data_IF_616979002764
#
_entry.id   IF_616979002764
#
_cell.length_a   1.000
_cell.length_b   1.000
_cell.length_c   1.000
_cell.angle_alpha   90.00
_cell.angle_beta   90.00
_cell.angle_gamma   90.00
#
_symmetry.space_group_name_H-M   'P 1'
#
loop_
_entity.id
_entity.type
_entity.pdbx_description
1 polymer ?
#
# COMPACT_ATOMS: atom_id res chain seq x y z
N UNK A 1 -4.28 41.50 -13.33
CA UNK A 1 -4.04 40.49 -12.11
C UNK A 1 -2.43 40.43 -12.23
N UNK A 2 -1.52 40.10 -11.30
CA UNK A 2 -0.62 38.85 -11.32
C UNK A 2 -1.19 37.87 -11.34
N UNK A 3 -0.61 36.72 -12.55
CA UNK A 3 -0.74 35.70 -12.32
C UNK A 3 -0.18 34.46 -11.17
N UNK A 4 -0.72 33.53 -10.93
CA UNK A 4 -0.70 33.18 -9.26
C UNK A 4 1.10 32.54 -9.93
N UNK A 5 2.00 31.61 -10.71
CA UNK A 5 2.47 31.13 -10.77
C UNK A 5 3.44 31.64 -12.29
N UNK A 6 5.18 32.27 -11.62
CA UNK A 6 5.64 32.90 -12.89
C UNK A 6 6.85 31.54 -12.81
N UNK A 7 7.51 31.90 -14.07
CA UNK A 7 8.50 31.13 -14.58
C UNK A 7 9.59 31.67 -15.53
N UNK A 8 11.00 31.21 -15.29
CA UNK A 8 12.20 32.17 -16.47
C UNK A 8 13.37 31.10 -16.76
N UNK A 9 13.59 31.45 -17.65
CA UNK A 9 14.60 30.79 -18.04
C UNK A 9 15.80 31.13 -16.93
N UNK A 10 17.39 30.39 -16.63
CA UNK A 10 18.67 30.71 -16.02
C UNK A 10 19.25 32.05 -16.21
N UNK A 11 19.35 33.13 -17.44
CA UNK A 11 19.54 34.29 -17.31
C UNK A 11 17.91 35.42 -17.55
N UNK A 12 16.72 34.83 -17.08
CA UNK A 12 15.98 35.95 -17.19
C UNK A 12 15.48 36.64 -18.22
N UNK A 13 15.78 36.23 -19.70
CA UNK A 13 15.33 36.60 -20.80
C UNK A 13 13.89 35.81 -21.25
N UNK A 14 13.59 35.21 -21.12
CA UNK A 14 12.47 34.00 -21.08
C UNK A 14 11.81 34.41 -20.14
N UNK A 15 10.72 34.54 -20.28
CA UNK A 15 9.61 34.81 -18.87
C UNK A 15 8.46 34.14 -19.49
N UNK A 16 8.09 33.48 -18.34
CA UNK A 16 6.27 33.47 -18.88
C UNK A 16 5.51 33.07 -17.31
N UNK A 17 4.51 32.84 -17.24
CA UNK A 17 3.18 32.97 -16.21
C UNK A 17 1.65 32.19 -16.70
N UNK A 18 1.37 31.32 -15.85
CA UNK A 18 -0.10 31.02 -15.63
C UNK A 18 -0.64 30.93 -14.46
N UNK A 19 -2.15 30.03 -14.14
CA UNK A 19 -2.70 30.42 -12.87
C UNK A 19 -3.02 29.15 -12.19
N UNK A 20 -2.99 28.25 -13.24
CA UNK A 20 -3.39 27.33 -13.25
C UNK A 20 -2.50 25.65 -12.02
N UNK A 21 -2.92 25.68 -10.97
CA UNK A 21 -2.16 24.38 -10.03
C UNK A 21 -1.91 23.25 -10.36
N UNK A 22 -1.09 22.83 -10.81
CA UNK A 22 -0.93 21.53 -11.88
C UNK A 22 -0.88 20.07 -10.89
N UNK A 23 -2.31 19.70 -11.60
CA UNK A 23 -2.75 18.28 -10.97
C UNK A 23 -2.05 17.18 -11.68
N UNK A 24 -1.05 17.29 -12.39
CA UNK A 24 -0.22 15.93 -13.19
C UNK A 24 1.28 16.91 -13.08
N UNK A 25 2.23 16.14 -12.09
CA UNK A 25 3.63 16.37 -11.51
C UNK A 25 4.14 15.33 -11.45
N UNK A 26 5.35 15.54 -12.58
CA UNK A 26 5.59 13.64 -13.17
C UNK A 26 7.37 14.19 -13.03
N UNK A 27 7.49 12.78 -12.59
CA UNK A 27 8.95 12.60 -12.38
C UNK A 27 9.85 11.61 -13.57
N UNK A 28 10.08 12.19 -15.28
CA UNK A 28 10.23 10.96 -15.77
C UNK A 28 11.57 10.13 -16.04
N UNK A 29 11.71 8.71 -16.13
CA UNK A 29 12.72 8.34 -16.05
C UNK A 29 13.15 7.88 -17.40
N UNK A 30 12.54 8.24 -18.39
CA UNK A 30 12.66 7.40 -19.71
C UNK A 30 14.20 8.60 -20.54
N UNK A 31 15.06 7.56 -21.40
CA UNK A 31 16.26 8.06 -21.54
C UNK A 31 16.18 9.02 -22.47
N UNK A 32 14.69 9.55 -23.32
CA UNK A 32 14.93 10.83 -24.15
C UNK A 32 14.42 12.08 -22.84
N UNK A 33 13.78 11.83 -22.00
CA UNK A 33 13.83 12.78 -20.76
C UNK A 33 14.86 13.10 -20.12
N UNK A 34 15.68 12.12 -19.49
CA UNK A 34 17.17 12.15 -19.25
C UNK A 34 18.23 13.38 -20.23
N UNK A 35 18.35 12.52 -21.65
CA UNK A 35 19.08 13.46 -22.53
C UNK A 35 18.50 14.72 -22.46
N UNK A 36 17.47 14.79 -22.09
CA UNK A 36 16.63 16.58 -22.44
C UNK A 36 16.86 17.40 -21.33
N UNK A 37 17.15 17.16 -20.35
CA UNK A 37 17.37 17.34 -18.54
C UNK A 37 18.38 17.53 -18.69
N UNK A 38 19.60 17.13 -19.08
CA UNK A 38 20.91 16.58 -18.36
C UNK A 38 20.95 16.26 -17.23
N UNK A 39 20.12 15.66 -16.46
CA UNK A 39 20.00 15.16 -15.33
C UNK A 39 19.13 13.32 -15.46
N UNK A 40 19.44 12.90 -13.66
CA UNK A 40 19.07 11.32 -14.07
C UNK A 40 17.44 11.46 -13.80
N UNK A 41 16.51 12.03 -13.95
CA UNK A 41 15.43 12.16 -15.05
C UNK A 41 14.92 13.73 -14.85
N UNK A 42 13.52 13.52 -15.53
CA UNK A 42 13.06 15.33 -16.15
C UNK A 42 12.18 15.54 -15.24
N UNK A 43 11.91 16.22 -14.26
CA UNK A 43 10.47 16.74 -13.48
C UNK A 43 9.70 17.94 -14.42
N UNK A 44 8.67 17.50 -14.62
CA UNK A 44 7.52 18.50 -16.01
C UNK A 44 6.29 18.26 -14.99
N UNK A 45 5.39 18.97 -15.48
CA UNK A 45 3.71 19.12 -15.17
C UNK A 45 3.32 19.79 -16.93
N UNK A 46 1.92 19.50 -16.40
CA UNK A 46 1.00 19.84 -17.35
C UNK A 46 0.37 21.52 -17.18
N UNK A 47 0.02 22.49 -18.07
CA UNK A 47 -0.74 23.51 -18.14
C UNK A 47 -1.86 23.86 -19.24
N UNK A 48 -2.69 23.67 -19.17
CA UNK A 48 -3.51 24.19 -20.33
C UNK A 48 -2.92 25.52 -21.03
N UNK A 49 -3.03 25.10 -22.07
CA UNK A 49 -2.44 25.64 -23.48
C UNK A 49 -3.37 27.56 -23.69
N UNK A 50 -4.46 27.69 -23.14
CA UNK A 50 -5.26 28.97 -23.00
C UNK A 50 -4.45 29.19 -21.53
N UNK A 51 -4.22 29.20 -20.62
CA UNK A 51 -3.84 29.76 -19.67
C UNK A 51 -2.30 29.82 -19.33
N UNK A 52 -1.13 29.64 -20.14
CA UNK A 52 -0.19 29.82 -20.55
C UNK A 52 0.04 30.82 -21.24
N UNK A 53 0.95 32.17 -20.93
CA UNK A 53 1.21 33.20 -21.51
C UNK A 53 2.78 33.14 -21.35
N UNK A 54 3.24 33.43 -22.79
CA UNK A 54 4.61 33.92 -22.55
C UNK A 54 4.92 35.63 -22.82
N UNK A 55 5.76 36.07 -22.03
CA UNK A 55 5.52 37.41 -21.25
C UNK A 55 7.11 38.29 -21.97
N UNK A 56 7.80 37.02 -22.06
CA UNK A 56 8.85 38.01 -22.21
C UNK A 56 10.07 36.71 -22.89
N UNK A 57 10.34 37.31 -23.85
CA UNK A 57 11.65 36.77 -24.91
C UNK A 57 11.27 36.00 -25.73
N UNK A 58 11.54 35.26 -26.57
CA UNK A 58 11.26 34.43 -27.78
C UNK A 58 12.16 32.87 -27.84
N UNK A 59 11.82 31.71 -27.17
CA UNK A 59 12.28 30.32 -26.88
C UNK A 59 12.98 30.40 -27.99
N UNK A 60 13.67 29.45 -28.60
CA UNK A 60 13.68 28.49 -29.44
C UNK A 60 13.26 26.89 -29.47
N UNK A 61 12.31 26.35 -30.67
CA UNK A 61 11.76 25.26 -30.58
C UNK A 61 12.67 24.37 -31.57
N UNK A 62 13.27 23.03 -30.87
CA UNK A 62 13.51 21.76 -31.78
C UNK A 62 12.32 20.87 -31.42
N UNK A 63 11.57 20.36 -32.50
CA UNK A 63 11.27 19.23 -32.77
C UNK A 63 11.63 17.95 -32.59
N UNK A 64 10.79 17.27 -31.86
CA UNK A 64 11.57 16.08 -31.57
C UNK A 64 10.45 15.06 -31.67
N UNK A 65 10.47 14.04 -32.13
CA UNK A 65 9.95 12.89 -32.37
C UNK A 65 9.88 11.79 -30.93
N UNK A 66 9.06 11.75 -30.24
CA UNK A 66 9.42 10.58 -28.81
C UNK A 66 9.32 9.11 -29.39
N UNK A 67 10.04 8.30 -28.26
CA UNK A 67 9.55 7.26 -29.39
C UNK A 67 8.44 6.59 -28.88
N UNK A 68 7.67 6.95 -28.69
CA UNK A 68 6.14 6.51 -29.01
C UNK A 68 5.62 7.30 -30.65
N UNK A 69 6.81 7.39 -31.11
CA UNK A 69 6.11 7.97 -32.61
C UNK A 69 5.67 9.43 -32.69
N UNK A 70 4.90 9.73 -31.35
CA UNK A 70 4.09 11.21 -31.53
C UNK A 70 5.53 12.73 -31.26
N UNK A 71 4.98 13.69 -31.96
CA UNK A 71 5.71 14.82 -32.23
C UNK A 71 5.68 15.81 -30.60
N UNK A 72 6.68 16.37 -30.88
CA UNK A 72 6.53 17.95 -29.43
C UNK A 72 7.73 18.71 -30.07
N UNK A 73 7.68 19.67 -29.58
CA UNK A 73 8.43 20.62 -29.28
C UNK A 73 9.26 20.83 -28.30
N UNK A 74 10.52 20.98 -28.13
CA UNK A 74 11.31 21.05 -26.69
C UNK A 74 11.53 23.24 -26.97
N UNK A 75 11.11 23.75 -25.79
CA UNK A 75 11.89 25.00 -25.82
C UNK A 75 12.53 25.91 -25.18
N UNK A 76 13.63 26.37 -25.46
CA UNK A 76 14.76 26.40 -24.58
C UNK A 76 15.10 28.10 -25.12
N UNK A 77 15.85 28.88 -24.03
CA UNK A 77 16.45 29.95 -23.83
C UNK A 77 18.12 30.19 -25.34
N UNK A 78 17.89 30.36 -26.11
CA UNK A 78 18.69 30.41 -27.31
C UNK A 78 20.15 31.51 -26.29
N UNK A 79 19.86 31.99 -25.59
CA UNK A 79 20.79 32.97 -24.79
C UNK A 79 21.88 31.96 -23.82
N UNK A 80 21.09 31.28 -23.09
CA UNK A 80 21.53 30.67 -21.20
C UNK A 80 21.30 28.69 -21.88
N UNK A 81 21.12 28.60 -22.94
CA UNK A 81 20.42 27.20 -23.33
C UNK A 81 19.18 26.56 -22.21
N UNK A 82 18.84 26.88 -21.38
CA UNK A 82 17.97 26.37 -20.20
C UNK A 82 16.73 25.77 -20.95
N UNK A 83 16.46 24.48 -20.75
CA UNK A 83 14.98 23.92 -21.48
C UNK A 83 13.95 24.56 -20.31
N UNK A 84 12.98 25.49 -20.67
CA UNK A 84 11.93 26.09 -20.26
C UNK A 84 10.30 24.87 -20.27
N UNK A 85 10.04 25.20 -21.17
CA UNK A 85 8.73 23.82 -21.31
C UNK A 85 8.79 23.35 -22.87
N UNK A 86 7.70 22.36 -22.76
CA UNK A 86 7.43 21.77 -24.31
C UNK A 86 6.14 22.05 -24.70
N UNK A 87 5.94 22.16 -25.53
CA UNK A 87 4.33 22.76 -26.71
C UNK A 87 4.33 21.83 -27.64
N UNK A 88 3.43 21.93 -28.57
CA UNK A 88 3.09 21.08 -29.68
C UNK A 88 3.02 19.25 -29.60
N UNK A 89 2.06 18.74 -28.15
CA UNK A 89 2.60 17.76 -27.43
C UNK A 89 1.26 17.05 -28.20
N UNK A 90 1.48 16.20 -29.31
CA UNK A 90 0.54 15.51 -29.96
C UNK A 90 0.42 14.04 -29.20
N UNK A 91 1.03 13.76 -28.09
CA UNK A 91 0.37 12.62 -27.02
C UNK A 91 -0.53 14.00 -26.19
N UNK A 92 -0.47 14.94 -26.18
CA UNK A 92 -1.74 16.04 -25.16
C UNK A 92 -1.73 16.77 -25.77
N UNK A 93 -2.62 17.22 -26.56
CA UNK A 93 -3.37 18.50 -27.11
C UNK A 93 -3.94 19.38 -26.46
N UNK A 94 -3.62 20.03 -26.39
CA UNK A 94 -4.30 21.47 -25.46
C UNK A 94 -3.38 21.66 -24.59
N UNK A 95 -2.34 20.68 -24.46
CA UNK A 95 -1.26 21.24 -23.02
C UNK A 95 0.01 21.56 -23.17
N UNK A 96 0.68 22.38 -22.61
CA UNK A 96 2.24 22.99 -22.26
C UNK A 96 2.90 22.40 -20.88
N UNK A 97 3.91 21.54 -21.25
CA UNK A 97 4.64 20.96 -20.28
C UNK A 97 6.02 21.52 -19.75
N UNK A 98 5.43 22.27 -18.76
CA UNK A 98 6.28 22.79 -17.97
C UNK A 98 7.72 22.09 -17.13
N UNK A 99 8.83 22.43 -17.62
CA UNK A 99 10.28 21.95 -17.00
C UNK A 99 9.73 22.62 -14.88
N UNK A 100 9.98 21.70 -14.17
CA UNK A 100 9.66 22.36 -12.83
C UNK A 100 11.07 23.17 -12.74
N UNK A 101 12.19 23.51 -12.89
CA UNK A 101 12.98 24.05 -12.99
C UNK A 101 13.19 25.22 -13.22
N UNK A 102 12.42 25.98 -14.09
CA UNK A 102 12.13 27.17 -14.88
C UNK A 102 11.14 27.58 -13.71
N UNK A 103 10.34 27.12 -12.72
CA UNK A 103 9.58 28.07 -12.10
C UNK A 103 10.49 29.43 -11.04
N UNK A 104 9.83 30.68 -10.91
CA UNK A 104 10.48 31.19 -9.59
C UNK A 104 10.39 30.69 -8.30
N UNK A 105 9.37 29.85 -8.17
CA UNK A 105 9.26 28.80 -6.96
C UNK A 105 8.96 27.57 -7.02
N UNK A 106 9.93 26.88 -7.54
CA UNK A 106 9.76 24.96 -7.70
C UNK A 106 9.32 24.14 -6.78
N UNK A 107 9.77 24.63 -5.46
CA UNK A 107 9.08 24.19 -4.42
C UNK A 107 7.74 24.53 -3.99
N UNK A 108 6.69 25.31 -4.88
CA UNK A 108 5.51 25.29 -4.79
C UNK A 108 4.57 24.47 -5.58
N UNK A 109 5.32 23.87 -6.47
CA UNK A 109 5.11 22.35 -7.00
C UNK A 109 5.59 21.28 -7.02
N UNK A 110 4.55 20.08 -6.38
CA UNK A 110 5.41 18.83 -5.97
C UNK A 110 5.42 17.66 -6.69
N UNK A 111 6.31 17.14 -7.09
CA UNK A 111 5.92 15.86 -7.95
C UNK A 111 4.93 14.69 -7.53
N UNK A 112 3.96 13.78 -7.85
CA UNK A 112 2.84 13.47 -7.32
C UNK A 112 3.04 11.69 -8.10
N UNK A 113 3.79 11.87 -9.12
CA UNK A 113 4.18 10.67 -9.54
C UNK A 113 5.45 9.93 -10.00
N UNK A 114 6.45 9.08 -10.30
CA UNK A 114 6.76 8.66 -11.52
C UNK A 114 6.74 7.88 -12.76
N UNK A 115 7.38 8.34 -14.07
CA UNK A 115 6.94 7.35 -15.09
C UNK A 115 8.12 6.93 -15.63
N UNK A 116 8.25 5.59 -16.02
CA UNK A 116 8.97 4.68 -17.01
C UNK A 116 10.22 4.32 -15.45
N UNK A 117 9.79 4.00 -14.26
CA UNK A 117 10.73 3.68 -13.37
C UNK A 117 11.60 2.43 -13.91
N UNK A 118 11.42 1.68 -14.55
CA UNK A 118 12.10 0.78 -15.07
C UNK A 118 13.62 1.28 -15.33
N UNK A 119 13.60 2.27 -15.70
CA UNK A 119 15.05 2.72 -16.05
C UNK A 119 15.30 4.16 -15.41
N UNK A 120 14.87 4.04 -14.12
CA UNK A 120 15.74 5.18 -13.00
C UNK A 120 16.79 4.65 -12.56
N UNK A 121 17.68 5.02 -12.33
CA UNK A 121 19.15 4.84 -11.75
C UNK A 121 19.27 4.16 -10.56
N UNK A 122 19.84 3.06 -10.30
CA UNK A 122 19.99 2.13 -9.31
C UNK A 122 20.44 3.18 -8.12
N UNK A 123 20.93 4.12 -8.23
CA UNK A 123 21.32 5.25 -6.98
C UNK A 123 20.52 6.30 -6.60
N UNK A 124 19.77 6.63 -7.63
CA UNK A 124 18.64 7.61 -7.80
C UNK A 124 17.35 7.02 -6.19
N UNK A 125 16.61 7.57 -5.63
CA UNK A 125 15.51 7.11 -4.98
C UNK A 125 14.29 7.55 -5.47
N UNK A 126 13.52 6.27 -5.05
CA UNK A 126 12.18 6.53 -5.85
C UNK A 126 11.74 7.97 -5.25
N UNK A 127 10.05 8.83 -5.81
CA UNK A 127 9.19 9.65 -4.83
C UNK A 127 8.84 8.56 -4.16
N UNK A 128 9.47 9.08 -2.68
CA UNK A 128 8.53 8.03 -1.61
C UNK A 128 7.05 8.24 -1.61
N UNK A 129 6.35 8.07 -1.82
CA UNK A 129 5.03 8.72 -1.79
C UNK A 129 4.96 9.35 -0.53
N UNK A 130 5.06 10.14 0.11
CA UNK A 130 4.79 10.05 1.67
C UNK A 130 4.63 9.30 2.56
N UNK A 131 5.70 8.47 2.53
CA UNK A 131 6.34 6.88 3.06
C UNK A 131 7.42 5.89 2.60
N UNK A 132 8.96 7.16 2.78
CA UNK A 132 9.75 6.44 3.64
C UNK A 132 10.80 7.48 3.16
N UNK A 133 11.35 8.06 4.71
CA UNK A 133 12.34 9.12 4.86
C UNK A 133 14.23 8.04 4.65
N UNK A 134 14.48 9.13 3.97
CA UNK A 134 15.86 9.20 3.76
C UNK A 134 16.12 10.55 3.16
N UNK A 135 16.25 11.71 4.58
CA UNK A 135 17.01 12.67 4.26
C UNK A 135 18.35 13.00 4.65
N UNK A 136 19.04 13.33 4.02
CA UNK A 136 20.63 13.81 4.92
C UNK A 136 20.34 14.26 6.39
N UNK A 137 21.41 13.51 7.22
CA UNK A 137 21.54 13.81 8.85
C UNK A 137 21.70 15.57 8.58
N UNK A 138 20.44 16.08 8.93
CA UNK A 138 20.39 17.57 9.84
C UNK A 138 19.89 17.05 11.17
N UNK A 139 21.08 17.16 12.21
CA UNK A 139 20.45 17.14 13.69
C UNK A 139 19.56 17.72 14.27
N UNK A 140 18.32 17.44 13.71
CA UNK A 140 17.16 17.94 14.23
C UNK A 140 17.22 17.35 15.63
N UNK A 141 17.15 18.13 16.90
CA UNK A 141 17.33 17.65 17.97
C UNK A 141 15.98 17.01 18.20
N UNK A 142 16.25 15.69 18.55
CA UNK A 142 15.55 14.53 18.73
C UNK A 142 14.81 14.64 20.04
N UNK A 143 13.81 15.86 20.72
CA UNK A 143 13.10 15.87 21.88
C UNK A 143 12.78 14.34 21.87
N UNK A 144 12.97 14.19 23.59
CA UNK A 144 13.28 12.65 23.94
C UNK A 144 12.05 12.01 23.99
N UNK A 145 12.08 11.39 23.13
CA UNK A 145 10.37 10.32 22.79
C UNK A 145 10.25 9.52 23.79
N UNK A 146 11.60 8.94 24.75
CA UNK A 146 11.15 8.27 25.79
C UNK A 146 10.36 8.34 26.76
N UNK A 147 10.18 9.81 26.82
CA UNK A 147 9.47 10.37 27.85
C UNK A 147 8.12 10.92 27.67
N UNK A 148 7.50 10.80 26.50
CA UNK A 148 6.38 11.24 25.40
C UNK A 148 5.06 10.26 26.29
N UNK A 149 4.02 10.58 25.35
CA UNK A 149 2.71 9.64 26.05
C UNK A 149 3.02 8.77 24.73
N UNK A 150 2.33 7.05 25.41
CA UNK A 150 2.56 5.72 24.85
C UNK A 150 2.39 6.18 23.20
N UNK A 151 1.34 6.83 22.74
CA UNK A 151 0.98 6.82 21.50
C UNK A 151 1.64 8.10 20.52
N UNK A 152 2.55 8.70 21.09
CA UNK A 152 3.36 9.46 20.42
C UNK A 152 5.01 8.57 20.26
N UNK A 153 4.92 7.45 21.25
CA UNK A 153 6.23 6.72 21.50
C UNK A 153 5.66 5.73 20.04
N UNK A 154 4.34 5.22 19.84
CA UNK A 154 4.32 4.28 18.70
C UNK A 154 4.05 5.14 16.97
N UNK A 155 4.72 4.52 16.20
CA UNK A 155 4.84 5.17 14.90
C UNK A 155 3.56 4.98 14.07
N UNK A 156 2.92 3.41 14.47
CA UNK A 156 1.79 2.41 14.02
C UNK A 156 1.53 0.89 14.17
N UNK A 157 1.11 0.71 12.99
CA UNK A 157 0.82 -0.78 12.82
C UNK A 157 1.74 -1.46 12.23
N UNK A 158 2.87 -2.12 12.42
CA UNK A 158 4.17 -2.59 11.60
C UNK A 158 3.40 -4.03 10.53
N UNK A 159 2.90 -4.48 11.34
CA UNK A 159 2.34 -6.43 10.58
C UNK A 159 0.88 -6.63 11.47
N UNK A 160 0.49 -7.57 11.34
CA UNK A 160 -1.12 -8.63 12.09
C UNK A 160 -0.58 -9.58 11.58
N UNK A 161 0.01 -10.47 12.67
CA UNK A 161 0.07 -11.87 12.92
C UNK A 161 -1.14 -13.17 12.98
N UNK A 162 -0.88 -13.89 11.80
CA UNK A 162 -2.07 -14.78 12.00
C UNK A 162 -1.10 -16.57 12.04
N UNK A 163 -1.58 -17.11 13.43
CA UNK A 163 -1.28 -18.88 13.10
C UNK A 163 -2.12 -19.37 12.33
N UNK A 164 -1.20 -19.87 11.35
CA UNK A 164 -1.77 -21.49 10.50
C UNK A 164 -1.87 -22.42 10.77
N UNK A 165 -2.40 -23.34 10.32
CA UNK A 165 -2.07 -24.64 10.47
C UNK A 165 -1.04 -25.11 9.18
N UNK A 166 -0.85 -24.35 7.94
CA UNK A 166 -0.49 -24.95 6.88
C UNK A 166 0.64 -23.83 6.64
N UNK A 167 2.14 -23.37 6.57
CA UNK A 167 2.19 -22.17 6.27
C UNK A 167 2.61 -22.09 4.65
N UNK A 168 2.55 -23.61 4.07
CA UNK A 168 2.69 -23.91 2.23
C UNK A 168 1.62 -23.07 1.52
N UNK A 169 0.25 -23.41 2.48
CA UNK A 169 -1.16 -23.33 1.70
C UNK A 169 -1.93 -21.38 2.47
N UNK A 170 -1.33 -21.76 3.61
CA UNK A 170 -1.42 -20.03 3.87
C UNK A 170 -0.98 -19.02 2.95
N UNK A 171 0.69 -19.77 2.58
CA UNK A 171 1.51 -18.67 1.62
C UNK A 171 0.98 -18.52 0.41
N UNK A 172 0.76 -19.56 0.02
CA UNK A 172 0.34 -19.79 -1.84
C UNK A 172 -1.19 -18.80 -1.81
N UNK A 173 -2.19 -18.79 -0.44
CA UNK A 173 -3.28 -18.23 -0.58
C UNK A 173 -3.14 -16.58 -0.65
N UNK A 174 -2.30 -15.96 0.08
CA UNK A 174 -2.21 -14.38 0.43
C UNK A 174 -1.16 -14.33 -0.47
N UNK A 175 -0.33 -15.07 -1.58
CA UNK A 175 0.88 -14.06 -2.50
C UNK A 175 -0.31 -14.55 -4.15
N UNK A 176 -0.73 -15.87 -4.04
CA UNK A 176 -0.66 -16.62 -5.78
C UNK A 176 -2.48 -16.15 -5.17
N UNK A 177 -3.04 -16.01 -4.36
CA UNK A 177 -4.28 -15.81 -4.53
C UNK A 177 -4.87 -14.05 -4.82
N UNK A 178 -4.52 -13.87 -3.21
CA UNK A 178 -4.24 -12.68 -2.65
C UNK A 178 -3.69 -11.57 -3.35
N UNK A 179 -2.59 -11.46 -4.45
CA UNK A 179 -1.43 -11.33 -5.05
C UNK A 179 -0.55 -10.29 -3.87
N UNK A 180 -0.23 -11.03 -2.65
CA UNK A 180 0.84 -10.17 -1.91
C UNK A 180 1.97 -10.74 -2.24
N UNK A 181 3.26 -10.29 -1.87
CA UNK A 181 4.48 -10.23 -2.33
C UNK A 181 5.14 -10.29 -0.83
N UNK A 182 6.10 -11.49 -0.93
CA UNK A 182 6.82 -11.94 0.25
C UNK A 182 7.63 -10.95 0.15
N UNK A 183 8.54 -10.48 1.54
CA UNK A 183 9.19 -10.00 1.98
C UNK A 183 10.03 -10.57 2.11
N UNK A 184 10.03 -11.59 3.25
CA UNK A 184 11.27 -12.94 4.07
C UNK A 184 10.46 -13.60 4.64
N UNK A 185 11.17 -14.61 5.08
CA UNK A 185 10.76 -16.48 5.82
C UNK A 185 11.95 -16.58 6.06
N UNK A 186 11.88 -17.08 7.53
CA UNK A 186 12.59 -17.44 8.54
C UNK A 186 11.61 -18.47 9.50
N UNK A 187 12.53 -19.68 10.17
CA UNK A 187 12.31 -20.32 11.17
C UNK A 187 13.03 -20.91 11.04
N UNK A 188 12.29 -22.16 11.70
CA UNK A 188 13.07 -23.26 13.39
C UNK A 188 13.46 -22.67 14.54
N UNK A 189 12.55 -21.46 15.03
CA UNK A 189 12.73 -20.86 16.06
C UNK A 189 12.34 -21.27 17.09
N UNK A 190 13.18 -22.01 18.34
CA UNK A 190 13.16 -22.64 19.60
C UNK A 190 14.25 -21.86 20.53
N UNK A 191 14.17 -22.04 21.69
CA UNK A 191 14.94 -21.67 22.87
C UNK A 191 14.42 -20.82 23.85
N UNK A 192 14.81 -20.99 25.23
CA UNK A 192 14.16 -20.12 26.22
C UNK A 192 13.52 -18.77 25.61
N UNK A 193 14.91 -17.94 25.21
CA UNK A 193 14.62 -16.55 24.51
C UNK A 193 12.89 -16.70 24.14
N UNK A 194 12.91 -17.22 23.14
CA UNK A 194 12.17 -16.85 22.05
C UNK A 194 10.47 -17.70 22.96
N UNK A 195 10.67 -18.78 23.32
CA UNK A 195 9.62 -19.42 24.16
C UNK A 195 9.15 -18.33 25.30
N UNK A 196 9.98 -17.30 26.21
CA UNK A 196 9.60 -16.59 26.99
C UNK A 196 9.24 -15.24 26.58
N UNK A 197 9.80 -14.60 25.39
CA UNK A 197 9.22 -13.52 24.58
C UNK A 197 7.98 -13.56 23.77
N UNK A 198 7.26 -14.82 23.63
CA UNK A 198 5.97 -14.95 23.51
C UNK A 198 5.10 -15.67 24.08
N UNK A 199 5.56 -16.58 25.49
CA UNK A 199 4.60 -17.15 26.19
C UNK A 199 4.74 -16.79 27.60
N UNK A 200 5.92 -16.47 28.28
CA UNK A 200 6.06 -15.98 29.37
C UNK A 200 4.85 -15.85 30.57
N UNK A 201 3.65 -14.91 30.01
CA UNK A 201 2.12 -14.76 30.77
C UNK A 201 1.58 -16.36 31.10
N UNK A 202 1.63 -16.67 29.68
CA UNK A 202 0.31 -18.52 29.56
C UNK A 202 1.27 -19.04 31.20
N UNK A 203 2.77 -19.17 30.76
CA UNK A 203 3.53 -20.26 31.41
C UNK A 203 3.56 -19.72 32.92
N UNK A 204 3.36 -18.35 33.53
CA UNK A 204 2.82 -18.00 34.79
C UNK A 204 1.74 -18.61 35.16
N UNK A 205 0.34 -18.41 33.96
CA UNK A 205 -0.84 -19.01 34.60
C UNK A 205 -0.53 -20.48 35.03
N UNK A 206 -0.04 -21.54 34.05
CA UNK A 206 0.07 -22.36 33.81
C UNK A 206 0.63 -22.87 35.49
N UNK A 207 1.54 -22.04 35.85
CA UNK A 207 2.21 -22.71 37.51
C UNK A 207 1.15 -22.30 38.52
N UNK A 208 0.60 -21.45 38.26
CA UNK A 208 -0.30 -20.63 38.93
C UNK A 208 -1.61 -21.87 39.25
N UNK A 209 -1.72 -22.34 38.07
CA UNK A 209 -2.70 -23.43 38.24
C UNK A 209 -2.76 -24.42 38.45
N UNK A 210 -1.38 -24.58 38.54
CA UNK A 210 -1.03 -26.55 38.81
C UNK A 210 -0.82 -27.38 37.60
N UNK A 211 -1.34 -26.69 36.66
CA UNK A 211 -1.48 -27.41 35.12
C UNK A 211 -0.18 -27.46 34.35
N UNK A 212 -0.55 -28.94 33.09
CA UNK A 212 0.47 -28.48 32.49
C UNK A 212 0.05 -27.30 31.00
N UNK A 213 0.97 -26.35 31.02
CA UNK A 213 1.29 -25.09 30.01
C UNK A 213 0.79 -26.01 28.39
N UNK A 214 0.31 -26.91 28.04
CA UNK A 214 0.25 -27.64 26.77
C UNK A 214 -1.46 -27.80 26.85
N UNK A 215 -1.64 -27.82 28.33
CA UNK A 215 -3.51 -28.31 28.33
C UNK A 215 -4.06 -26.72 28.15
N UNK A 216 -3.39 -25.26 28.48
CA UNK A 216 -3.64 -23.80 27.88
C UNK A 216 -3.43 -23.18 26.19
N UNK A 217 -2.64 -24.19 25.69
CA UNK A 217 -2.08 -23.53 24.58
C UNK A 217 -0.89 -23.05 24.58
N UNK A 218 0.24 -23.46 25.37
CA UNK A 218 1.43 -23.32 25.24
C UNK A 218 2.52 -24.18 24.66
N UNK A 219 2.90 -24.17 23.42
CA UNK A 219 3.65 -24.88 22.65
C UNK A 219 4.93 -25.21 23.32
N UNK A 220 6.25 -25.95 23.45
CA UNK A 220 7.33 -26.08 23.80
C UNK A 220 8.40 -26.13 23.20
N UNK A 221 8.65 -24.44 22.71
CA UNK A 221 9.92 -24.06 22.25
C UNK A 221 11.04 -23.75 23.54
N UNK A 222 10.90 -24.24 24.38
CA UNK A 222 11.84 -23.88 25.52
C UNK A 222 12.89 -25.36 25.32
N UNK A 223 11.98 -26.53 25.55
CA UNK A 223 12.52 -27.75 25.29
C UNK A 223 12.78 -27.67 23.73
N UNK A 224 12.39 -27.24 22.85
CA UNK A 224 12.30 -27.84 21.33
C UNK A 224 11.57 -28.91 20.78
N UNK A 225 10.85 -29.07 21.73
CA UNK A 225 9.53 -30.29 21.29
C UNK A 225 8.90 -29.64 19.45
N UNK A 226 8.40 -27.84 19.96
CA UNK A 226 8.14 -27.61 18.74
C UNK A 226 9.34 -26.59 18.55
N UNK A 227 8.65 -25.89 17.13
CA UNK A 227 9.46 -25.04 16.12
C UNK A 227 8.26 -23.65 16.01
N UNK A 228 8.62 -22.79 15.84
CA UNK A 228 8.18 -21.63 15.34
C UNK A 228 8.53 -21.03 13.80
N UNK A 229 7.95 -21.16 12.85
CA UNK A 229 8.20 -20.52 11.70
C UNK A 229 7.71 -19.30 11.31
N UNK A 230 7.89 -18.63 10.34
CA UNK A 230 7.48 -17.21 10.02
C UNK A 230 7.50 -16.96 8.48
N UNK A 231 6.76 -16.37 8.01
CA UNK A 231 6.69 -15.78 6.37
C UNK A 231 6.12 -14.20 6.29
N UNK A 232 6.46 -13.45 6.01
CA UNK A 232 5.84 -11.98 5.98
C UNK A 232 5.61 -11.95 4.57
N UNK A 233 4.12 -11.06 4.36
CA UNK A 233 3.46 -10.97 2.91
C UNK A 233 2.89 -9.80 3.19
N UNK A 234 3.75 -8.75 1.99
CA UNK A 234 3.31 -6.99 1.93
C UNK A 234 1.98 -7.07 0.95
N UNK A 235 1.14 -6.40 1.37
CA UNK A 235 0.00 -6.02 0.69
C UNK A 235 0.17 -4.07 0.45
N UNK A 236 -0.35 -3.71 0.12
CA UNK A 236 0.16 -1.85 -0.31
C UNK A 236 0.37 -1.00 0.88
N UNK A 237 -0.69 -1.13 1.88
CA UNK A 237 -0.71 -0.68 3.38
C UNK A 237 -0.14 -1.59 4.45
N UNK A 238 0.37 -2.72 4.59
CA UNK A 238 0.17 -3.76 5.79
C UNK A 238 0.82 -4.76 5.64
N UNK A 239 1.67 -5.44 6.59
CA UNK A 239 1.64 -6.98 6.11
C UNK A 239 1.61 -7.72 6.89
N UNK A 240 1.42 -9.29 6.77
CA UNK A 240 0.87 -10.07 7.20
C UNK A 240 1.86 -10.82 7.57
N UNK A 241 1.96 -11.29 9.09
CA UNK A 241 2.98 -12.10 9.52
C UNK A 241 2.46 -13.74 10.00
N UNK A 242 2.59 -14.94 8.98
CA UNK A 242 2.21 -16.14 9.00
C UNK A 242 3.10 -17.11 10.29
N UNK A 243 2.32 -17.27 11.15
CA UNK A 243 3.17 -18.12 12.12
C UNK A 243 2.44 -19.59 12.03
N UNK A 244 3.62 -20.76 11.89
CA UNK A 244 3.60 -21.90 12.00
C UNK A 244 3.94 -22.37 13.20
N UNK A 245 3.44 -22.96 14.03
CA UNK A 245 3.74 -24.03 15.50
C UNK A 245 3.82 -25.26 15.16
N UNK A 246 5.04 -26.34 14.79
CA UNK A 246 5.02 -27.36 14.15
C UNK A 246 5.79 -28.33 15.16
N UNK A 247 5.54 -29.66 15.27
CA UNK A 247 6.52 -30.43 15.94
C UNK A 247 8.51 -30.31 15.49
N UNK A 248 9.18 -30.57 15.87
CA UNK A 248 10.44 -30.27 15.64
C UNK A 248 11.04 -31.51 14.48
N UNK A 249 10.06 -32.44 14.45
CA UNK A 249 10.53 -33.56 13.45
C UNK A 249 9.98 -32.87 11.71
N UNK A 250 8.82 -32.43 11.72
CA UNK A 250 8.34 -31.69 10.82
C UNK A 250 9.07 -30.75 9.99
N UNK A 251 8.82 -31.31 8.56
CA UNK A 251 9.74 -30.39 7.84
C UNK A 251 9.40 -28.63 7.96
N UNK A 252 10.04 -28.20 7.78
CA UNK A 252 9.13 -26.43 7.62
C UNK A 252 8.45 -26.10 6.55
N UNK A 253 7.27 -25.12 6.30
CA UNK A 253 6.35 -24.87 5.88
C UNK A 253 4.68 -26.08 5.68
N UNK A 254 4.73 -27.45 5.64
CA UNK A 254 4.31 -28.67 5.32
C UNK A 254 4.20 -28.95 7.23
N UNK A 255 3.17 -30.90 6.68
CA UNK A 255 2.75 -30.95 8.51
C UNK A 255 2.12 -30.39 8.94
N UNK A 256 1.52 -30.62 9.93
CA UNK A 256 0.53 -30.76 11.02
C UNK A 256 1.07 -29.53 11.99
N UNK A 257 0.21 -28.40 12.42
CA UNK A 257 0.08 -27.73 13.63
C UNK A 257 -0.12 -28.46 14.82
N UNK A 258 1.31 -27.69 15.74
CA UNK A 258 0.78 -28.51 17.30
C UNK A 258 -0.53 -28.39 17.69
N UNK A 259 -1.22 -27.93 16.99
CA UNK A 259 -2.36 -27.48 18.09
C UNK A 259 -3.90 -27.76 16.97
N UNK A 260 -4.85 -28.16 17.45
CA UNK A 260 -5.93 -28.12 16.57
C UNK A 260 -6.35 -26.09 16.21
N UNK A 261 -6.41 -25.98 15.01
CA UNK A 261 -6.98 -24.53 15.00
C UNK A 261 -8.50 -24.39 15.55
N UNK A 262 -9.31 -23.25 15.73
CA UNK A 262 -10.44 -22.86 16.03
C UNK A 262 -11.19 -22.48 14.96
N UNK A 263 -11.84 -23.28 13.83
CA UNK A 263 -12.12 -23.46 12.46
C UNK A 263 -13.68 -22.67 12.15
N UNK A 264 -14.27 -23.47 13.24
CA UNK A 264 -15.91 -23.52 13.63
C UNK A 264 -16.12 -22.31 13.86
N UNK A 265 -15.84 -21.38 14.19
CA UNK A 265 -16.66 -20.04 14.98
C UNK A 265 -16.51 -19.05 13.53
N UNK A 266 -17.83 -18.02 13.71
CA UNK A 266 -18.31 -17.24 13.09
C UNK A 266 -17.61 -15.81 13.65
N UNK A 267 -17.36 -14.69 12.68
CA UNK A 267 -16.72 -13.80 13.09
C UNK A 267 -17.46 -12.74 14.40
N UNK A 268 -18.43 -12.90 14.64
CA UNK A 268 -19.65 -12.75 16.09
C UNK A 268 -18.75 -13.49 17.18
N UNK A 269 -18.39 -14.21 16.85
CA UNK A 269 -17.61 -14.90 17.94
C UNK A 269 -16.76 -14.35 18.86
N UNK A 270 -16.73 -13.90 20.23
CA UNK A 270 -15.94 -13.07 21.01
C UNK A 270 -14.75 -13.25 21.38
N UNK A 271 -13.77 -12.43 20.71
CA UNK A 271 -12.25 -12.15 20.42
C UNK A 271 -11.96 -12.95 19.09
N UNK A 272 -13.13 -13.57 18.43
CA UNK A 272 -12.26 -13.59 17.00
C UNK A 272 -12.23 -12.86 16.44
N UNK A 273 -10.69 -12.66 15.86
CA UNK A 273 -10.21 -11.53 15.04
C UNK A 273 -10.92 -11.80 13.42
N UNK A 274 -10.76 -10.79 12.82
CA UNK A 274 -10.96 -10.62 11.17
C UNK A 274 -9.47 -10.13 10.55
N UNK A 275 -9.21 -10.31 9.23
CA UNK A 275 -8.32 -9.34 8.35
C UNK A 275 -8.96 -8.91 7.52
N UNK A 276 -9.13 -7.65 7.55
CA UNK A 276 -9.63 -6.51 6.50
C UNK A 276 -9.06 -6.11 5.27
N UNK A 277 -9.63 -6.58 3.76
CA UNK A 277 -9.05 -6.18 2.63
C UNK A 277 -9.81 -5.13 1.85
N UNK A 278 -8.79 -4.30 1.36
CA UNK A 278 -9.53 -3.63 0.80
C UNK A 278 -9.69 -3.57 -0.84
N UNK A 279 -10.91 -3.70 -1.24
CA UNK A 279 -10.96 -3.87 -3.05
C UNK A 279 -11.10 -2.53 -3.41
N UNK A 280 -10.36 -2.19 -4.49
CA UNK A 280 -10.57 -1.08 -5.36
C UNK A 280 -12.03 -0.63 -5.69
N UNK A 281 -12.16 0.69 -5.89
CA UNK A 281 -13.61 1.22 -6.01
C UNK A 281 -14.03 0.73 -7.48
N UNK A 282 -13.15 0.65 -8.42
CA UNK A 282 -13.28 0.09 -9.90
C UNK A 282 -13.90 -1.41 -10.15
N UNK A 283 -13.43 -2.02 -9.31
CA UNK A 283 -13.13 -3.65 -9.27
C UNK A 283 -15.30 -4.01 -9.02
N UNK A 284 -15.52 -4.84 -9.76
CA UNK A 284 -16.91 -5.82 -9.77
C UNK A 284 -16.82 -6.70 -8.42
N UNK A 285 -17.54 -6.14 -7.18
CA UNK A 285 -17.48 -6.93 -6.41
C UNK A 285 -17.93 -8.13 -6.14
N UNK A 286 -19.14 -8.50 -6.73
CA UNK A 286 -19.70 -9.81 -6.77
C UNK A 286 -18.98 -10.71 -7.50
N UNK A 287 -18.45 -10.30 -8.69
CA UNK A 287 -17.24 -10.98 -9.68
C UNK A 287 -16.27 -11.10 -8.31
N UNK A 288 -15.92 -10.12 -8.04
CA UNK A 288 -14.38 -10.80 -7.37
C UNK A 288 -14.36 -12.04 -6.19
N UNK A 289 -15.81 -11.94 -5.46
CA UNK A 289 -16.01 -13.08 -4.83
C UNK A 289 -16.39 -14.33 -5.41
N UNK A 290 -16.82 -14.41 -6.70
CA UNK A 290 -16.75 -15.28 -7.48
C UNK A 290 -15.63 -15.88 -7.66
N UNK A 291 -14.59 -15.46 -8.27
CA UNK A 291 -13.04 -15.37 -8.48
C UNK A 291 -12.68 -15.82 -7.52
N UNK A 292 -12.50 -15.32 -6.74
CA UNK A 292 -11.79 -15.76 -5.08
C UNK A 292 -12.15 -17.48 -4.81
N UNK A 293 -13.11 -17.36 -5.02
CA UNK A 293 -13.64 -19.47 -4.79
C UNK A 293 -13.29 -19.75 -5.27
N UNK A 294 -13.66 -20.16 -6.59
CA UNK A 294 -13.12 -20.56 -8.19
C UNK A 294 -11.64 -20.86 -7.95
N UNK A 295 -10.94 -19.59 -7.67
CA UNK A 295 -9.43 -19.38 -7.92
C UNK A 295 -8.88 -20.58 -6.69
N UNK A 296 -9.26 -20.13 -5.43
CA UNK A 296 -9.04 -20.33 -4.56
C UNK A 296 -9.02 -22.40 -4.45
N UNK A 297 -10.27 -22.71 -4.81
CA UNK A 297 -10.99 -24.40 -5.31
C UNK A 297 -10.10 -24.93 -6.14
N UNK A 298 -9.30 -23.93 -7.44
CA UNK A 298 -8.56 -24.62 -8.39
C UNK A 298 -7.25 -25.04 -7.57
N UNK A 299 -6.84 -24.06 -6.50
CA UNK A 299 -5.39 -24.80 -5.94
C UNK A 299 -5.61 -25.69 -4.75
N UNK A 300 -7.09 -26.30 -4.47
CA UNK A 300 -7.30 -27.46 -3.80
C UNK A 300 -7.20 -26.43 -2.24
N UNK A 301 -7.91 -25.15 -2.35
CA UNK A 301 -8.21 -24.49 -1.06
C UNK A 301 -9.93 -24.57 -1.21
N UNK A 302 -10.78 -25.60 -1.14
CA UNK A 302 -12.24 -25.90 -1.09
C UNK A 302 -12.69 -25.05 -0.26
N UNK A 303 -11.94 -24.74 1.10
CA UNK A 303 -12.47 -24.34 2.29
C UNK A 303 -12.36 -22.92 2.25
N UNK A 304 -11.97 -21.86 1.55
CA UNK A 304 -11.95 -20.53 1.26
C UNK A 304 -13.92 -20.99 0.90
N UNK A 305 -14.69 -20.22 1.59
CA UNK A 305 -16.00 -19.89 1.58
C UNK A 305 -16.48 -18.44 1.56
N UNK A 306 -17.04 -17.70 0.68
CA UNK A 306 -17.59 -16.56 1.17
C UNK A 306 -19.25 -16.78 1.15
N UNK A 307 -19.97 -15.79 2.10
CA UNK A 307 -21.17 -16.01 3.00
C UNK A 307 -21.95 -15.51 2.33
N UNK A 308 -23.40 -15.54 1.98
CA UNK A 308 -24.78 -14.80 1.11
C UNK A 308 -25.07 -14.40 2.04
N UNK A 309 -25.93 -13.17 1.55
CA UNK A 309 -26.52 -12.04 2.13
C UNK A 309 -28.39 -12.83 1.82
N UNK A 310 -28.33 -13.95 1.54
CA UNK A 310 -29.69 -14.38 2.02
C UNK A 310 -29.42 -16.20 2.74
N UNK A 311 -30.83 -16.32 2.88
CA UNK A 311 -30.76 -17.69 3.47
C UNK A 311 -30.56 -18.45 2.71
N UNK A 312 -29.30 -19.82 3.07
CA UNK A 312 -28.83 -20.90 2.63
C UNK A 312 -28.92 -21.73 3.94
N UNK A 313 -29.19 -23.10 3.41
CA UNK A 313 -29.07 -23.87 4.46
C UNK A 313 -28.19 -25.16 4.09
N UNK A 314 -27.80 -25.12 3.20
CA UNK A 314 -27.05 -26.39 2.11
C UNK A 314 -25.17 -25.78 1.98
N UNK A 315 -24.43 -26.12 1.50
CA UNK A 315 -23.53 -25.67 0.77
C UNK A 315 -23.58 -25.56 -0.46
N UNK A 316 -24.78 -26.46 -1.77
CA UNK A 316 -24.94 -26.40 -2.20
C UNK A 316 -25.82 -25.12 -2.61
N UNK A 317 -26.71 -24.69 -2.02
CA UNK A 317 -27.50 -24.03 -1.77
C UNK A 317 -26.77 -22.60 -2.21
N UNK A 318 -25.62 -22.63 -1.38
CA UNK A 318 -24.94 -21.26 -1.04
C UNK A 318 -24.30 -21.17 -2.25
N UNK A 319 -23.29 -22.27 -3.05
CA UNK A 319 -23.19 -22.17 -4.42
C UNK A 319 -23.55 -22.07 -5.15
N UNK A 320 -24.87 -22.14 -5.60
CA UNK A 320 -25.65 -21.65 -6.24
C UNK A 320 -26.75 -20.42 -6.18
N UNK A 321 -26.68 -19.73 -5.26
CA UNK A 321 -26.90 -18.73 -4.94
C UNK A 321 -26.16 -17.53 -5.72
N UNK A 322 -27.30 -16.55 -6.58
CA UNK A 322 -27.08 -15.55 -7.42
C UNK A 322 -26.01 -14.50 -7.09
N UNK A 323 -25.40 -14.21 -8.18
CA UNK A 323 -24.02 -13.49 -7.96
C UNK A 323 -24.48 -11.76 -7.06
N UNK A 324 -25.73 -11.41 -7.25
CA UNK A 324 -25.87 -10.27 -6.20
C UNK A 324 -25.90 -10.51 -4.68
N UNK A 325 -25.89 -11.69 -4.18
CA UNK A 325 -26.29 -12.17 -3.35
C UNK A 325 -24.87 -12.34 -2.43
N UNK A 326 -23.75 -11.95 -3.06
CA UNK A 326 -22.31 -12.49 -2.39
C UNK A 326 -22.09 -11.07 -1.56
N UNK A 327 -22.87 -9.95 -1.70
CA UNK A 327 -22.61 -8.50 -1.06
C UNK A 327 -23.09 -7.63 -0.55
N UNK A 328 -23.17 -7.13 0.28
CA UNK A 328 -24.22 -6.66 1.39
C UNK A 328 -23.25 -5.23 0.34
N UNK A 329 -24.29 -4.16 0.55
CA UNK A 329 -24.70 -2.47 0.14
C UNK A 329 -25.39 -2.04 1.19
N UNK A 330 -24.35 -1.21 2.37
CA UNK A 330 -25.35 -0.14 2.99
C UNK A 330 -25.31 1.42 2.18
N UNK A 331 -26.48 1.57 2.06
CA UNK A 331 -26.67 3.12 1.25
C UNK A 331 -27.47 4.02 2.27
N UNK A 332 -27.26 3.91 3.78
CA UNK A 332 -28.13 5.11 4.76
C UNK A 332 -27.08 5.00 6.05
N UNK A 333 -27.73 5.91 6.53
CA UNK A 333 -27.48 5.91 7.83
C UNK A 333 -25.29 6.43 8.10
N UNK A 334 -25.05 6.52 9.06
CA UNK A 334 -23.42 6.33 9.15
C UNK A 334 -22.48 5.78 8.46
N UNK A 335 -22.83 4.80 8.37
CA UNK A 335 -22.55 3.53 7.05
C UNK A 335 -22.37 3.74 5.66
N UNK A 336 -23.06 4.30 5.76
CA UNK A 336 -23.66 4.70 4.08
C UNK A 336 -21.95 4.60 2.67
N UNK A 337 -22.48 3.82 2.31
CA UNK A 337 -20.98 4.08 1.20
C UNK A 337 -20.19 2.66 1.48
N UNK A 338 -20.86 2.12 2.66
CA UNK A 338 -19.80 0.37 2.44
C UNK A 338 -20.97 -0.55 1.57
N UNK A 339 -19.35 -1.25 1.17
CA UNK A 339 -20.45 -2.74 0.48
C UNK A 339 -19.20 -3.57 1.11
N UNK A 340 -19.61 -4.60 1.60
CA UNK A 340 -19.04 -5.66 2.44
C UNK A 340 -19.16 -7.12 2.22
N UNK A 341 -18.23 -8.19 2.59
CA UNK A 341 -18.77 -9.35 3.15
C UNK A 341 -17.56 -10.24 3.70
N UNK A 342 -18.14 -11.11 4.82
CA UNK A 342 -17.07 -12.01 5.39
C UNK A 342 -17.18 -13.30 4.67
N UNK A 343 -15.58 -13.57 4.41
CA UNK A 343 -15.52 -14.81 3.97
C UNK A 343 -14.60 -15.52 4.44
N UNK A 344 -14.76 -16.91 5.06
CA UNK A 344 -13.47 -18.55 5.68
C UNK A 344 -11.96 -18.34 4.95
N UNK A 345 -10.98 -18.04 5.01
CA UNK A 345 -9.42 -18.28 4.24
C UNK A 345 -9.24 -19.77 4.62
N UNK A 346 -8.38 -20.09 4.00
CA UNK A 346 -7.41 -21.36 3.92
C UNK A 346 -7.30 -21.89 5.12
N UNK A 347 -6.84 -21.25 6.33
CA UNK A 347 -6.83 -21.99 7.44
C UNK A 347 -7.68 -21.54 8.45
N UNK A 348 -8.98 -21.35 8.04
CA UNK A 348 -10.19 -21.22 8.95
C UNK A 348 -10.31 -19.95 9.35
N UNK A 349 -9.22 -19.32 9.39
CA UNK A 349 -9.26 -17.82 10.01
C UNK A 349 -10.71 -16.82 9.18
N UNK A 350 -11.25 -15.37 10.03
CA UNK A 350 -12.13 -14.60 9.42
C UNK A 350 -11.34 -13.69 8.67
N UNK A 351 -12.02 -13.86 7.42
CA UNK A 351 -11.51 -12.38 5.97
C UNK A 351 -12.83 -11.41 5.76
N UNK A 352 -12.28 -10.40 6.32
CA UNK A 352 -13.48 -9.36 5.39
C UNK A 352 -13.22 -8.57 4.08
N UNK A 353 -13.93 -8.44 3.23
CA UNK A 353 -13.45 -7.52 2.16
C UNK A 353 -14.37 -6.29 1.94
N UNK A 354 -13.89 -5.18 1.97
CA UNK A 354 -14.73 -4.53 1.72
C UNK A 354 -14.63 -3.24 0.27
N UNK A 355 -15.79 -2.82 -0.02
CA UNK A 355 -15.78 -1.13 -0.77
C UNK A 355 -15.66 -0.26 0.04
N UNK A 356 -15.08 0.75 0.54
CA UNK A 356 -15.52 2.35 1.27
C UNK A 356 -15.75 2.97 0.31
N UNK A 357 -17.09 3.97 -0.49
CA UNK A 357 -17.39 4.49 -1.50
C UNK A 357 -18.00 5.46 -0.77
N UNK A 358 -18.00 6.61 -1.42
CA UNK A 358 -19.01 7.96 -0.82
C UNK A 358 -18.44 8.78 0.68
N UNK A 359 -19.80 8.65 1.07
CA UNK A 359 -20.02 8.83 2.50
C UNK A 359 -18.80 8.42 3.57
N UNK A 360 -18.63 7.14 3.65
CA UNK A 360 -17.87 6.35 4.56
C UNK A 360 -16.34 6.31 4.15
N UNK A 361 -15.90 6.69 2.73
CA UNK A 361 -14.50 6.95 2.41
C UNK A 361 -14.07 8.04 2.58
N UNK A 362 -14.63 9.46 2.83
CA UNK A 362 -14.53 10.51 3.15
C UNK A 362 -14.09 10.77 4.69
N UNK A 363 -15.19 9.73 5.41
CA UNK A 363 -14.76 9.71 6.92
C UNK A 363 -13.69 9.17 7.35
N UNK A 364 -13.53 8.13 6.85
CA UNK A 364 -12.10 7.55 6.71
C UNK A 364 -10.56 8.12 6.38
N UNK A 365 -10.56 9.09 5.31
CA UNK A 365 -10.07 10.10 4.95
C UNK A 365 -9.52 11.15 6.19
N UNK A 366 -10.93 11.80 6.39
CA UNK A 366 -10.78 13.29 7.33
C UNK A 366 -10.13 12.40 9.00
N UNK A 367 -10.63 11.19 9.71
CA UNK A 367 -9.99 10.71 10.45
C UNK A 367 -8.26 10.35 10.14
N UNK A 368 -7.82 10.01 9.22
CA UNK A 368 -6.24 10.02 8.77
C UNK A 368 -6.03 11.48 8.44
N UNK A 369 -6.55 12.39 8.04
CA UNK A 369 -5.70 13.50 7.94
C UNK A 369 -5.77 14.33 9.89
N UNK A 370 -6.72 13.88 10.64
CA UNK A 370 -7.09 14.37 11.85
C UNK A 370 -5.65 13.69 12.76
N UNK A 371 -5.48 12.08 12.66
CA UNK A 371 -4.18 11.77 12.57
C UNK A 371 -2.90 12.51 12.37
N UNK A 372 -3.01 12.40 11.53
CA UNK A 372 -1.80 13.42 10.78
C UNK A 372 -1.04 14.55 11.46
N UNK A 373 -2.19 15.43 11.66
CA UNK A 373 -2.11 16.66 12.21
C UNK A 373 -2.24 16.94 13.49
N UNK A 374 -2.08 15.59 14.04
CA UNK A 374 -1.67 15.52 16.03
C UNK A 374 -0.83 15.02 15.76
N UNK A 375 -0.12 14.04 14.88
CA UNK A 375 1.54 13.60 14.69
C UNK A 375 2.61 14.93 14.23
N UNK A 376 2.09 15.77 14.01
CA UNK A 376 2.52 17.04 13.57
C UNK A 376 3.00 17.96 14.55
N UNK A 377 1.72 18.27 15.14
CA UNK A 377 1.86 19.04 16.54
C UNK A 377 2.62 18.38 17.70
N UNK A 378 2.48 17.14 17.65
CA UNK A 378 3.86 16.60 18.81
C UNK A 378 5.00 16.80 18.51
N UNK A 379 5.96 17.25 17.48
CA UNK A 379 6.77 17.24 16.79
C UNK A 379 7.37 18.49 17.13
N UNK A 380 6.66 19.97 17.55
CA UNK A 380 7.10 21.38 18.10
C UNK A 380 6.73 21.32 18.99
#
# INVERSE_FOLDING_TARGET
MAKKHTAQCACGAIKFEFNTDPTFVAVCHCLDCKKASGGEAATFFGVPEDDFSLVGGQPKAFHYTAQSGRGLDRNFCPDCGARVFSSNLEGFPGLIFVTLGSLDKPDSVKPMLEMFTKRRLNWARPLTSRNSRTCPVEEVVMADRNNAALGARLQGVQHFGVTVQSMDRAFEFYTEVLGGNEVMRDGDFQGEQIHNTLMADQEIVARERKVNPRTIGVPDLKGGEQRLDVRFVQFDNVVIELLQYRDAQQPMGSGDSWAEPRDHMSPAYPRSMHICFYIRDDVDFNKFIHDLEAESARRGMTQVKANRVITVTSEQERQAAPLDANTIKITEGKSNGWSLIYCKGPEGEQLEFVQALGAVKKTFQEAMETRRRTIAATKG
#
